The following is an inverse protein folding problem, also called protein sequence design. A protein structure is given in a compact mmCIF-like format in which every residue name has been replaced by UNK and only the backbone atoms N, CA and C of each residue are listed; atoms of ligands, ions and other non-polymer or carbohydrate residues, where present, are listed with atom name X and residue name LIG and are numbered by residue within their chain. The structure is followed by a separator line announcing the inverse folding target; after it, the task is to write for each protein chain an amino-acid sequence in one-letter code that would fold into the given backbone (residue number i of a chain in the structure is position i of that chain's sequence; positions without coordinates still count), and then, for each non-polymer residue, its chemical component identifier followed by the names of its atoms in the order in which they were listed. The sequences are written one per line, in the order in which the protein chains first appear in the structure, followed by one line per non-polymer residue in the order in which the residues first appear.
data_IF_058310965952
#
_entry.id   IF_058310965952
#
_cell.length_a   1.000
_cell.length_b   1.000
_cell.length_c   1.000
_cell.angle_alpha   90.00
_cell.angle_beta   90.00
_cell.angle_gamma   90.00
#
_symmetry.space_group_name_H-M   'P 1'
#
loop_
_entity.id
_entity.type
_entity.pdbx_description
1 polymer ?
#
# COMPACT_ATOMS: atom_id res chain seq x y z
N UNK A 1 -0.32 -15.59 -17.66
CA UNK A 1 0.69 -16.93 -16.91
C UNK A 1 -0.27 -17.21 -15.70
N UNK A 2 0.16 -18.83 -15.89
CA UNK A 2 -0.70 -19.25 -14.78
C UNK A 2 0.53 -19.53 -13.06
N UNK A 3 -0.60 -19.79 -12.46
CA UNK A 3 0.39 -19.93 -10.67
C UNK A 3 0.73 -21.17 -11.03
N UNK A 4 2.02 -21.57 -10.55
CA UNK A 4 2.63 -22.69 -10.86
C UNK A 4 3.38 -23.53 -12.07
N UNK A 5 3.62 -22.74 -13.08
CA UNK A 5 4.14 -22.73 -14.39
C UNK A 5 5.43 -23.69 -13.98
N UNK A 6 6.01 -23.03 -13.02
CA UNK A 6 7.48 -23.68 -13.01
C UNK A 6 7.91 -24.61 -12.18
N UNK A 7 6.54 -24.85 -11.52
CA UNK A 7 6.42 -26.03 -10.21
C UNK A 7 7.49 -27.31 -10.32
N UNK A 8 8.04 -27.79 -11.64
CA UNK A 8 8.47 -28.64 -11.67
C UNK A 8 10.08 -28.41 -11.19
N UNK A 9 10.84 -27.13 -10.66
CA UNK A 9 11.43 -26.50 -10.23
C UNK A 9 12.08 -26.80 -8.94
N UNK A 10 10.74 -27.19 -8.01
CA UNK A 10 10.86 -27.33 -6.76
C UNK A 10 11.15 -28.77 -6.50
N UNK A 11 11.09 -30.01 -7.26
CA UNK A 11 11.61 -30.72 -7.44
C UNK A 11 13.28 -31.35 -7.91
N UNK A 12 13.68 -30.15 -8.35
CA UNK A 12 15.40 -30.22 -9.03
C UNK A 12 16.22 -30.04 -7.53
N UNK A 13 16.77 -30.80 -7.22
CA UNK A 13 18.18 -31.49 -6.55
C UNK A 13 19.00 -29.97 -6.08
N UNK A 14 19.20 -29.04 -7.35
CA UNK A 14 19.81 -27.91 -7.06
C UNK A 14 19.07 -26.46 -6.53
N UNK A 15 17.71 -27.27 -6.63
CA UNK A 15 16.98 -25.87 -6.07
C UNK A 15 16.30 -26.37 -4.29
N UNK A 16 15.58 -27.78 -4.65
CA UNK A 16 15.38 -28.50 -3.24
C UNK A 16 16.39 -28.22 -2.37
N UNK A 17 18.10 -28.36 -2.49
CA UNK A 17 19.13 -28.54 -1.13
C UNK A 17 19.29 -27.19 -1.31
N UNK A 18 19.07 -26.24 -2.08
CA UNK A 18 19.58 -24.80 -1.75
C UNK A 18 19.01 -24.36 -0.90
N UNK A 19 20.06 -23.32 -0.23
CA UNK A 19 19.57 -22.77 0.79
C UNK A 19 18.90 -21.23 -0.18
N UNK A 20 17.82 -20.87 0.67
CA UNK A 20 16.76 -20.04 -0.13
C UNK A 20 16.34 -18.65 1.07
N UNK A 21 16.24 -17.67 0.15
CA UNK A 21 16.08 -16.02 0.88
C UNK A 21 14.60 -15.80 0.04
N UNK A 22 14.05 -15.32 0.61
CA UNK A 22 12.68 -14.71 0.00
C UNK A 22 12.63 -13.04 -0.15
N UNK A 23 12.74 -12.31 -1.14
CA UNK A 23 12.54 -11.36 -1.81
C UNK A 23 11.06 -10.78 -2.00
N UNK A 24 10.35 -9.72 -1.22
CA UNK A 24 9.05 -10.10 -1.28
C UNK A 24 9.12 -7.95 -1.52
N UNK A 25 8.77 -7.47 -2.96
CA UNK A 25 8.56 -6.49 -3.82
C UNK A 25 7.41 -5.93 -3.97
N UNK A 26 6.97 -4.60 -3.55
CA UNK A 26 5.46 -3.94 -3.63
C UNK A 26 5.31 -4.23 -5.03
N UNK A 27 4.05 -4.68 -5.55
CA UNK A 27 3.61 -4.36 -7.04
C UNK A 27 2.99 -3.02 -7.06
N UNK A 28 2.09 -3.18 -6.22
CA UNK A 28 0.66 -1.54 -6.49
C UNK A 28 0.26 -1.54 -5.45
N UNK A 29 -0.50 0.07 -4.82
CA UNK A 29 -1.05 -0.23 -3.62
C UNK A 29 -2.38 0.80 -4.32
N UNK A 30 -3.60 0.48 -3.91
CA UNK A 30 -4.82 1.13 -4.04
C UNK A 30 -4.81 2.12 -2.89
N UNK A 31 -4.88 2.94 -3.09
CA UNK A 31 -5.59 4.07 -1.45
C UNK A 31 -6.98 4.30 -1.39
N UNK A 32 -7.94 3.92 -0.78
CA UNK A 32 -9.33 4.68 -0.43
C UNK A 32 -9.71 5.20 0.87
N UNK A 33 -9.83 6.57 0.65
CA UNK A 33 -10.19 7.18 1.66
C UNK A 33 -11.94 6.81 1.90
N UNK A 34 -11.63 6.28 3.57
CA UNK A 34 -13.06 5.74 4.06
C UNK A 34 -14.52 6.44 3.83
N UNK A 35 -14.71 8.22 3.94
CA UNK A 35 -15.44 8.65 3.83
C UNK A 35 -15.97 8.77 2.02
N UNK A 36 -15.07 8.65 1.18
CA UNK A 36 -15.68 7.81 -0.06
C UNK A 36 -16.80 6.99 0.29
N UNK A 37 -16.38 5.70 0.82
CA UNK A 37 -17.47 4.96 1.19
C UNK A 37 -18.72 4.90 1.78
N UNK A 38 -18.64 5.98 2.95
CA UNK A 38 -19.94 6.12 3.72
C UNK A 38 -20.37 7.23 3.56
N UNK A 39 -20.02 8.41 3.05
CA UNK A 39 -20.36 10.04 2.57
C UNK A 39 -19.76 10.42 1.58
N UNK A 40 -20.39 9.28 0.46
CA UNK A 40 -20.05 9.83 -0.79
C UNK A 40 -20.61 12.17 -1.30
N UNK A 41 -20.18 11.91 -2.48
CA UNK A 41 -20.73 13.11 -2.93
C UNK A 41 -22.16 12.87 -3.78
N UNK A 42 -22.85 14.22 -3.18
CA UNK A 42 -24.35 13.99 -3.36
C UNK A 42 -24.23 13.58 -5.44
N UNK A 43 -25.46 12.82 -5.31
CA UNK A 43 -25.54 12.40 -7.14
C UNK A 43 -24.37 11.20 -7.28
N UNK A 44 -23.09 10.92 -6.77
CA UNK A 44 -22.10 9.65 -7.22
C UNK A 44 -22.21 8.84 -6.08
N UNK A 45 -22.68 7.04 -6.75
CA UNK A 45 -22.72 6.20 -5.96
C UNK A 45 -20.62 5.69 -5.70
N UNK A 46 -20.01 6.52 -5.15
CA UNK A 46 -18.43 5.87 -5.00
C UNK A 46 -18.24 5.19 -4.26
N UNK A 47 -18.98 4.84 -3.51
CA UNK A 47 -19.43 3.24 -2.90
C UNK A 47 -19.27 1.97 -3.37
N UNK A 48 -20.11 2.33 -4.86
CA UNK A 48 -20.69 0.82 -5.95
C UNK A 48 -19.39 1.52 -6.72
N UNK A 49 -18.95 2.82 -7.01
CA UNK A 49 -17.92 2.76 -8.58
C UNK A 49 -16.53 1.62 -7.70
N UNK A 50 -15.84 2.32 -6.40
CA UNK A 50 -14.93 1.33 -5.11
C UNK A 50 -15.11 0.08 -5.44
N UNK A 51 -16.69 -0.79 -4.89
CA UNK A 51 -16.10 -2.01 -5.33
C UNK A 51 -16.40 -2.98 -6.54
N UNK A 52 -17.08 -1.89 -7.67
CA UNK A 52 -16.93 -2.80 -9.02
C UNK A 52 -15.00 -2.49 -9.44
N UNK A 53 -14.15 -1.63 -8.80
CA UNK A 53 -13.05 -1.38 -9.06
C UNK A 53 -12.23 -2.29 -8.15
N UNK A 54 -12.46 -2.64 -7.30
CA UNK A 54 -11.60 -3.78 -6.50
C UNK A 54 -12.09 -4.91 -6.95
N UNK A 55 -13.20 -5.35 -7.42
CA UNK A 55 -13.84 -6.54 -7.90
C UNK A 55 -13.26 -6.87 -9.10
N UNK A 56 -13.15 -5.68 -10.10
CA UNK A 56 -12.00 -5.95 -11.44
C UNK A 56 -11.11 -6.31 -10.98
N UNK A 57 -9.84 -5.92 -10.30
CA UNK A 57 -9.00 -6.00 -9.77
C UNK A 57 -8.69 -7.29 -9.44
N UNK A 58 -9.60 -7.69 -8.37
CA UNK A 58 -9.29 -8.81 -7.87
C UNK A 58 -9.42 -9.94 -9.05
N UNK A 59 -10.13 -9.95 -9.70
CA UNK A 59 -10.72 -11.14 -10.89
C UNK A 59 -9.60 -11.02 -11.62
N UNK A 60 -8.80 -9.52 -12.02
CA UNK A 60 -7.83 -9.75 -12.95
C UNK A 60 -6.33 -10.33 -12.37
N UNK A 61 -6.05 -9.91 -10.70
CA UNK A 61 -5.11 -11.03 -9.82
C UNK A 61 -5.50 -12.77 -9.93
N UNK A 62 -7.14 -12.48 -9.81
CA UNK A 62 -7.15 -14.64 -9.57
C UNK A 62 -6.94 -15.08 -11.09
N UNK A 63 -7.00 -14.80 -12.02
CA UNK A 63 -6.93 -14.49 -13.45
C UNK A 63 -5.50 -14.82 -14.37
N UNK A 64 -4.88 -14.13 -13.15
CA UNK A 64 -3.30 -13.90 -14.08
C UNK A 64 -1.86 -13.67 -12.34
N UNK A 65 -1.85 -14.83 -12.17
CA UNK A 65 -0.82 -15.29 -10.90
C UNK A 65 -1.91 -15.04 -9.76
N UNK A 66 -2.74 -15.90 -9.14
CA UNK A 66 -3.11 -15.74 -8.25
C UNK A 66 -2.47 -14.88 -6.92
N UNK A 67 -2.54 -14.12 -6.13
CA UNK A 67 -1.99 -13.21 -4.88
C UNK A 67 -3.41 -12.83 -4.03
N UNK A 68 -2.63 -12.98 -2.70
CA UNK A 68 -3.53 -11.93 -1.48
C UNK A 68 -3.04 -10.46 -1.64
N UNK A 69 -4.31 -9.84 -1.07
CA UNK A 69 -4.19 -8.56 -1.11
C UNK A 69 -3.66 -8.34 0.24
N UNK A 70 -2.35 -7.51 0.63
CA UNK A 70 -2.60 -7.17 1.70
C UNK A 70 -3.12 -6.15 2.21
N UNK A 71 -3.42 -5.13 3.05
CA UNK A 71 -4.00 -4.12 3.08
C UNK A 71 -3.90 -3.62 4.77
N UNK A 72 -3.78 -2.30 4.94
CA UNK A 72 -3.34 -1.28 6.12
C UNK A 72 -4.46 -0.54 6.25
N UNK A 73 -4.98 -0.55 7.41
CA UNK A 73 -5.80 0.59 8.06
C UNK A 73 -5.14 1.49 8.54
N UNK A 74 -5.20 2.88 7.91
CA UNK A 74 -4.36 3.47 8.10
C UNK A 74 -4.99 5.31 8.76
N UNK A 75 -4.70 6.15 9.09
CA UNK A 75 -5.13 7.42 9.56
C UNK A 75 -3.96 8.37 9.36
N UNK A 76 -4.51 9.58 8.92
CA UNK A 76 -4.00 10.80 8.58
C UNK A 76 -4.64 12.02 9.36
N UNK A 77 -3.68 12.61 9.33
CA UNK A 77 -4.83 14.53 9.55
C UNK A 77 -5.30 14.96 8.93
N UNK A 78 -6.84 15.03 9.25
CA UNK A 78 -8.03 15.74 8.28
C UNK A 78 -7.50 16.73 7.56
N UNK A 79 -7.92 16.56 6.36
CA UNK A 79 -7.53 17.87 5.34
C UNK A 79 -9.41 17.92 4.72
N UNK A 80 -9.30 19.85 4.52
CA UNK A 80 -10.18 19.87 3.84
C UNK A 80 -10.55 21.29 3.21
N UNK A 81 -11.15 21.33 2.22
CA UNK A 81 -11.09 22.45 1.51
C UNK A 81 -11.94 23.54 2.10
N UNK A 82 -11.14 25.08 2.59
CA UNK A 82 -12.03 25.59 2.86
C UNK A 82 -13.19 26.24 2.19
N UNK A 83 -14.46 26.48 3.09
CA UNK A 83 -15.69 26.74 2.30
C UNK A 83 -16.07 28.30 2.36
N UNK A 84 -15.30 28.99 3.59
CA UNK A 84 -14.89 30.13 4.34
C UNK A 84 -14.42 31.11 2.62
N UNK A 85 -13.33 30.45 2.33
CA UNK A 85 -12.33 31.11 1.02
C UNK A 85 -12.44 30.61 0.10
N UNK A 86 -13.47 31.07 -1.22
CA UNK A 86 -13.78 30.90 -2.37
C UNK A 86 -12.90 30.58 -3.06
N UNK A 87 -11.94 29.76 -3.75
CA UNK A 87 -11.21 29.97 -4.83
C UNK A 87 -11.96 30.86 -5.66
N UNK A 88 -10.51 31.41 -6.64
CA UNK A 88 -11.04 32.49 -7.43
C UNK A 88 -9.24 32.48 -8.78
N UNK A 89 -9.95 32.57 -9.21
CA UNK A 89 -8.61 32.36 -10.72
C UNK A 89 -8.12 34.01 -11.02
N UNK A 90 -7.18 33.92 -10.73
CA UNK A 90 -6.11 35.30 -11.40
C UNK A 90 -6.26 35.33 -12.77
N UNK A 91 -6.90 36.79 -13.30
CA UNK A 91 -7.11 36.66 -14.65
C UNK A 91 -6.12 36.64 -15.99
N UNK A 92 -4.94 36.76 -15.28
CA UNK A 92 -3.76 36.92 -16.38
C UNK A 92 -3.07 35.43 -16.36
N UNK A 93 -2.84 35.35 -15.28
CA UNK A 93 -1.65 33.36 -15.05
C UNK A 93 -3.19 32.36 -15.28
N UNK A 94 -4.63 32.81 -15.03
CA UNK A 94 -5.34 31.53 -15.32
C UNK A 94 -5.22 30.81 -13.89
N UNK A 95 -4.38 31.19 -13.33
CA UNK A 95 -3.96 30.04 -12.03
C UNK A 95 -4.95 30.79 -10.54
N UNK A 96 -5.61 29.31 -10.16
CA UNK A 96 -6.63 29.19 -8.91
C UNK A 96 -5.52 29.29 -7.39
N UNK A 97 -6.11 29.67 -6.48
CA UNK A 97 -5.46 29.61 -5.55
C UNK A 97 -6.95 28.57 -4.47
N UNK A 98 -6.25 27.74 -3.82
CA UNK A 98 -7.18 27.07 -3.01
C UNK A 98 -6.26 27.06 -1.53
N UNK A 99 -7.13 27.10 -0.44
CA UNK A 99 -6.79 26.93 0.64
C UNK A 99 -7.42 25.81 1.66
N UNK A 100 -6.66 25.34 1.50
CA UNK A 100 -6.44 23.92 2.76
C UNK A 100 -6.65 24.05 3.90
N UNK A 101 -7.27 23.39 4.96
CA UNK A 101 -7.12 23.24 6.16
C UNK A 101 -6.98 22.02 6.69
N UNK A 102 -6.38 21.93 7.45
CA UNK A 102 -5.26 20.69 8.46
C UNK A 102 -5.69 20.40 9.65
N UNK A 103 -6.08 19.45 10.19
CA UNK A 103 -5.89 19.11 11.76
C UNK A 103 -8.02 19.89 12.09
N UNK A 104 -7.70 19.58 13.13
CA UNK A 104 -8.70 19.96 14.37
C UNK A 104 -8.44 21.30 14.15
N UNK A 105 -7.36 21.76 14.57
CA UNK A 105 -7.04 23.19 14.70
C UNK A 105 -7.28 24.37 13.02
N UNK A 106 -8.22 23.56 11.77
CA UNK A 106 -7.79 23.99 11.09
C UNK A 106 -6.54 25.19 10.16
N UNK A 107 -5.10 24.36 10.23
CA UNK A 107 -3.92 24.86 9.89
C UNK A 107 -3.84 25.50 8.29
N UNK A 108 -4.15 26.45 7.95
CA UNK A 108 -4.29 26.88 6.46
C UNK A 108 -3.18 26.50 5.85
N UNK A 109 -3.14 25.94 4.54
CA UNK A 109 -1.94 25.60 3.69
C UNK A 109 -2.59 26.00 2.07
N UNK A 110 -2.00 26.77 1.47
CA UNK A 110 -2.49 27.29 0.05
C UNK A 110 -1.88 26.83 -1.05
N UNK A 111 -2.47 26.51 -1.86
CA UNK A 111 -2.48 25.78 -2.97
C UNK A 111 -2.49 26.28 -4.42
N UNK A 112 -1.42 26.70 -5.06
CA UNK A 112 -1.26 27.02 -6.52
C UNK A 112 -1.59 26.27 -7.38
N UNK A 113 -2.44 25.95 -8.00
CA UNK A 113 -2.98 25.44 -9.40
C UNK A 113 -3.41 25.79 -10.56
N UNK A 114 -3.78 25.28 -11.33
CA UNK A 114 -3.74 25.98 -13.00
C UNK A 114 -4.51 24.47 -13.49
N UNK A 115 -5.53 24.65 -14.08
CA UNK A 115 -6.26 23.41 -15.09
C UNK A 115 -5.62 23.31 -16.28
N UNK A 116 -5.76 22.14 -17.16
CA UNK A 116 -4.94 22.11 -18.01
C UNK A 116 -5.91 21.26 -19.30
N UNK A 117 -6.08 21.44 -20.61
CA UNK A 117 -6.86 20.23 -21.56
C UNK A 117 -5.69 20.15 -22.50
N UNK A 118 -5.43 18.80 -22.63
CA UNK A 118 -4.91 18.28 -24.22
C UNK A 118 -5.54 18.63 -25.58
N UNK A 119 -5.00 18.90 -25.90
CA UNK A 119 -5.39 19.26 -27.44
C UNK A 119 -3.97 19.14 -28.62
N UNK A 120 -4.97 18.76 -30.18
CA UNK A 120 -3.73 18.05 -31.06
C UNK A 120 -2.55 18.91 -30.88
N UNK A 121 -2.72 20.50 -30.50
CA UNK A 121 -1.53 20.75 -30.59
C UNK A 121 -0.62 20.97 -29.32
N UNK A 122 -0.88 20.55 -28.44
CA UNK A 122 -0.15 20.56 -26.68
C UNK A 122 -0.91 20.26 -26.13
N UNK A 123 -0.54 20.91 -24.34
CA UNK A 123 -1.31 21.77 -23.09
C UNK A 123 -1.62 22.86 -22.96
N UNK A 124 -3.29 23.19 -22.98
CA UNK A 124 -3.34 24.41 -22.82
C UNK A 124 -3.88 25.00 -21.47
N UNK A 125 -3.80 25.81 -20.72
CA UNK A 125 -4.19 26.57 -19.71
C UNK A 125 -5.57 26.70 -19.83
N UNK A 126 -6.81 26.16 -18.98
CA UNK A 126 -8.10 26.33 -19.03
C UNK A 126 -8.37 27.08 -17.70
N UNK A 127 -9.18 27.70 -17.79
CA UNK A 127 -10.40 28.33 -16.56
C UNK A 127 -10.94 27.77 -16.23
N UNK A 128 -12.42 26.32 -15.80
CA UNK A 128 -13.66 25.75 -16.40
C UNK A 128 -13.87 26.29 -14.33
N UNK A 129 -15.43 26.30 -14.87
CA UNK A 129 -16.26 26.88 -13.44
C UNK A 129 -15.71 25.76 -12.50
N UNK A 130 -15.73 26.55 -10.91
CA UNK A 130 -15.11 25.57 -10.24
C UNK A 130 -16.04 26.02 -8.59
N UNK A 131 -16.36 24.72 -7.79
CA UNK A 131 -17.08 25.25 -6.70
C UNK A 131 -16.38 23.76 -5.81
N UNK A 132 -16.04 24.34 -4.56
CA UNK A 132 -15.86 23.46 -3.71
C UNK A 132 -16.71 23.48 -2.63
N UNK A 133 -17.17 22.11 -1.68
CA UNK A 133 -17.51 21.95 -0.69
C UNK A 133 -16.22 21.43 0.25
N UNK A 134 -16.43 21.37 1.77
CA UNK A 134 -15.30 20.48 2.37
C UNK A 134 -14.25 19.57 1.94
N UNK A 135 -14.90 18.71 0.98
CA UNK A 135 -14.56 17.24 0.96
C UNK A 135 -14.13 16.75 -0.96
N UNK A 136 -15.05 18.00 -1.08
CA UNK A 136 -14.82 18.26 -3.10
C UNK A 136 -14.49 19.14 -3.67
N UNK A 137 -13.99 18.99 -4.70
CA UNK A 137 -14.03 20.14 -5.80
C UNK A 137 -14.48 19.53 -6.95
N UNK A 138 -15.92 20.63 -7.29
CA UNK A 138 -16.34 20.38 -8.74
C UNK A 138 -16.17 21.43 -9.66
N UNK A 139 -15.89 20.66 -10.96
CA UNK A 139 -15.23 21.21 -11.74
C UNK A 139 -16.39 20.85 -13.13
N UNK A 140 -16.98 22.13 -13.70
CA UNK A 140 -17.43 22.09 -14.60
C UNK A 140 -16.97 22.82 -16.17
N UNK A 141 -17.22 21.82 -16.78
CA UNK A 141 -16.03 22.03 -18.26
C UNK A 141 -17.05 22.49 -19.34
N UNK A 142 -17.02 23.42 -20.23
CA UNK A 142 -17.68 24.41 -21.32
C UNK A 142 -19.04 23.20 -22.08
N UNK A 143 -18.03 22.28 -22.37
CA UNK A 143 -18.82 21.18 -22.66
C UNK A 143 -19.96 20.35 -21.53
N UNK A 144 -20.29 21.06 -20.78
CA UNK A 144 -21.60 20.63 -19.84
C UNK A 144 -21.33 18.85 -19.17
N UNK A 145 -19.95 18.51 -19.26
CA UNK A 145 -19.43 17.75 -18.68
C UNK A 145 -19.02 17.72 -17.01
N UNK A 146 -19.48 17.58 -16.11
CA UNK A 146 -18.89 17.76 -14.68
C UNK A 146 -17.88 16.70 -13.92
N UNK A 147 -16.99 16.88 -13.43
CA UNK A 147 -16.27 16.08 -12.63
C UNK A 147 -16.07 16.62 -10.89
N UNK A 148 -15.86 15.30 -10.20
CA UNK A 148 -16.08 15.59 -8.76
C UNK A 148 -14.48 14.74 -8.40
N UNK A 149 -13.70 16.13 -7.76
CA UNK A 149 -12.65 15.17 -7.16
C UNK A 149 -12.29 15.41 -5.68
N UNK A 150 -12.32 13.89 -5.06
CA UNK A 150 -12.38 14.49 -3.31
C UNK A 150 -10.97 15.35 -3.08
N UNK A 151 -11.00 15.57 -2.01
CA UNK A 151 -9.72 17.05 -1.56
C UNK A 151 -8.46 15.98 -1.55
N UNK A 152 -8.72 14.69 -0.94
CA UNK A 152 -7.31 14.36 -1.22
C UNK A 152 -6.84 13.10 -2.12
N UNK A 153 -7.72 12.97 -3.22
CA UNK A 153 -7.17 12.84 -4.76
C UNK A 153 -6.76 13.71 -5.15
N UNK A 154 -7.36 15.09 -4.77
CA UNK A 154 -6.45 16.44 -5.47
C UNK A 154 -5.49 16.33 -5.01
N UNK A 155 -4.90 16.04 -3.44
CA UNK A 155 -3.87 16.28 -2.94
C UNK A 155 -2.89 14.93 -3.48
N UNK A 156 -3.13 14.33 -3.41
CA UNK A 156 -2.15 12.75 -3.58
C UNK A 156 -2.01 12.95 -5.42
N UNK A 157 -3.05 13.38 -6.13
CA UNK A 157 -2.78 13.26 -8.13
C UNK A 157 -1.92 14.08 -8.09
N UNK A 158 -1.57 15.51 -7.51
CA UNK A 158 -1.16 16.42 -7.84
C UNK A 158 0.44 16.59 -7.01
N UNK A 159 0.76 15.27 -6.54
CA UNK A 159 1.94 15.30 -5.08
C UNK A 159 2.13 16.77 -4.16
N UNK A 160 1.16 17.21 -3.52
CA UNK A 160 1.09 18.03 -3.13
C UNK A 160 1.62 17.33 -1.75
N UNK A 161 2.51 18.28 -0.82
CA UNK A 161 3.16 17.70 0.13
C UNK A 161 2.44 18.84 1.29
N UNK A 162 1.88 18.02 1.97
CA UNK A 162 1.52 18.85 3.41
C UNK A 162 1.55 19.01 4.43
N UNK A 163 2.95 18.31 4.75
CA UNK A 163 3.89 17.79 6.00
C UNK A 163 3.14 16.98 7.12
N UNK A 164 2.50 16.10 6.76
CA UNK A 164 1.92 15.04 7.51
C UNK A 164 1.47 13.73 6.93
N UNK A 165 1.85 12.80 7.98
CA UNK A 165 2.24 11.26 7.29
C UNK A 165 0.68 10.32 7.38
N UNK A 166 0.80 9.06 7.43
CA UNK A 166 -0.20 8.01 7.54
C UNK A 166 0.07 6.70 8.49
N UNK A 167 -0.74 7.06 9.51
CA UNK A 167 0.05 5.61 10.50
C UNK A 167 -0.91 5.26 10.29
N UNK A 168 -0.13 3.48 10.63
CA UNK A 168 -0.60 2.10 10.48
C UNK A 168 -1.13 1.82 11.65
N UNK A 169 -1.84 1.32 11.47
CA UNK A 169 -2.96 1.21 12.84
C UNK A 169 -3.38 -0.33 12.47
N UNK A 170 -3.71 -1.00 11.28
CA UNK A 170 -3.52 -2.95 11.38
C UNK A 170 -3.11 -2.66 9.97
N UNK A 171 -2.48 -4.21 9.77
CA UNK A 171 -2.22 -5.00 8.74
C UNK A 171 -3.19 -6.06 8.90
N UNK A 172 -3.74 -6.55 7.42
CA UNK A 172 -4.11 -7.72 7.19
C UNK A 172 -4.40 -8.25 5.95
N UNK A 173 -4.64 -9.66 5.67
CA UNK A 173 -4.79 -10.03 4.14
C UNK A 173 -6.21 -10.16 4.15
N UNK A 174 -6.31 -10.89 2.24
CA UNK A 174 -7.48 -10.82 2.13
C UNK A 174 -7.57 -11.44 0.56
N UNK A 175 -8.27 -12.32 0.12
CA UNK A 175 -8.59 -12.56 -1.12
C UNK A 175 -9.55 -11.64 -1.71
N UNK A 176 -10.62 -11.34 -1.08
CA UNK A 176 -11.90 -10.14 -1.42
C UNK A 176 -11.93 -8.65 -1.08
N UNK A 177 -10.55 -7.51 -1.55
CA UNK A 177 -10.61 -6.60 -1.30
C UNK A 177 -12.05 -5.82 -1.26
N UNK A 178 -13.02 -6.32 -2.37
CA UNK A 178 -14.28 -5.56 -2.03
C UNK A 178 -15.00 -6.03 -1.01
N UNK A 179 -14.71 -6.79 -0.52
CA UNK A 179 -15.87 -7.58 1.22
C UNK A 179 -15.48 -6.79 2.23
N UNK A 180 -13.65 -6.37 2.43
CA UNK A 180 -13.07 -6.36 3.61
C UNK A 180 -12.52 -4.66 3.17
N UNK A 181 -12.72 -3.77 4.10
CA UNK A 181 -13.66 -3.59 4.97
C UNK A 181 -14.73 -2.84 4.71
N UNK A 182 -15.62 -2.79 3.36
CA UNK A 182 -16.54 -1.82 2.93
C UNK A 182 -17.46 -2.42 3.59
N UNK A 183 -17.74 -3.84 3.62
CA UNK A 183 -18.93 -4.53 4.26
C UNK A 183 -18.73 -4.17 6.01
N UNK A 184 -18.33 -3.42 6.74
CA UNK A 184 -18.05 -2.80 7.81
C UNK A 184 -18.39 -4.15 8.85
N UNK A 185 -17.93 -5.51 8.69
CA UNK A 185 -17.90 -6.75 9.41
C UNK A 185 -16.36 -6.79 9.73
N UNK A 186 -15.62 -5.95 9.48
CA UNK A 186 -13.95 -6.01 9.98
C UNK A 186 -13.78 -5.95 11.27
N UNK A 187 -13.22 -5.91 12.17
CA UNK A 187 -13.22 -6.14 13.73
C UNK A 187 -12.18 -4.91 13.40
N UNK A 188 -11.16 -4.97 12.64
CA UNK A 188 -10.05 -4.08 12.34
C UNK A 188 -10.50 -2.81 12.38
N UNK A 189 -11.07 -2.18 11.50
CA UNK A 189 -11.53 -1.11 11.28
C UNK A 189 -12.97 -0.52 12.34
N UNK A 190 -13.40 -1.19 12.79
CA UNK A 190 -14.40 -1.27 13.77
C UNK A 190 -13.31 -0.59 15.57
N UNK A 191 -12.36 -1.49 15.86
CA UNK A 191 -11.31 -0.94 16.49
C UNK A 191 -10.53 0.03 16.13
N UNK A 192 -10.25 0.39 15.06
CA UNK A 192 -9.61 1.68 15.13
C UNK A 192 -10.82 2.96 14.76
N UNK A 193 -12.10 2.88 13.93
CA UNK A 193 -13.03 4.00 14.26
C UNK A 193 -13.33 4.08 15.61
N UNK A 194 -13.30 3.41 16.63
CA UNK A 194 -13.62 3.43 18.08
C UNK A 194 -12.68 4.43 19.12
N UNK A 195 -11.18 3.51 18.46
CA UNK A 195 -9.24 4.32 19.24
C UNK A 195 -9.53 5.39 18.69
N UNK A 196 -9.28 5.60 17.41
CA UNK A 196 -8.89 6.77 16.62
C UNK A 196 -9.59 8.08 16.24
N UNK A 197 -9.15 9.28 16.84
CA UNK A 197 -10.35 10.45 16.76
C UNK A 197 -10.53 10.83 15.42
N UNK A 198 -12.12 10.92 14.78
CA UNK A 198 -12.49 11.28 13.47
C UNK A 198 -12.36 12.79 13.67
N UNK A 199 -12.21 13.48 14.84
CA UNK A 199 -12.28 15.23 14.86
C UNK A 199 -11.18 15.46 14.16
N UNK A 200 -9.96 14.84 14.29
CA UNK A 200 -8.48 15.59 13.77
C UNK A 200 -7.86 14.45 13.03
N UNK A 201 -8.51 13.28 12.79
CA UNK A 201 -7.86 12.59 11.12
C UNK A 201 -8.86 12.06 10.40
N UNK A 202 -9.18 11.86 9.16
CA UNK A 202 -9.33 11.09 8.06
C UNK A 202 -8.79 9.41 8.34
N UNK A 203 -9.52 8.44 7.45
CA UNK A 203 -9.21 7.72 7.99
C UNK A 203 -9.01 6.33 6.35
N UNK A 204 -8.03 6.13 6.31
CA UNK A 204 -7.95 5.06 4.77
C UNK A 204 -7.50 3.79 4.90
N UNK A 205 -8.12 3.06 3.78
CA UNK A 205 -7.85 1.44 3.68
C UNK A 205 -6.88 1.57 2.42
N UNK A 206 -5.20 0.88 2.91
CA UNK A 206 -4.44 0.38 1.40
C UNK A 206 -5.00 -0.84 1.30
N UNK A 207 -4.87 -1.03 0.01
CA UNK A 207 -4.44 -2.60 -0.77
C UNK A 207 -3.59 -2.91 -1.38
N UNK A 208 -2.37 -3.60 -0.88
CA UNK A 208 -1.36 -3.50 -1.74
C UNK A 208 -1.16 -5.17 -2.63
N UNK A 209 -0.42 -5.28 -3.61
CA UNK A 209 -0.27 -6.61 -3.89
C UNK A 209 1.23 -6.31 -3.72
N UNK A 210 2.37 -7.88 -3.81
CA UNK A 210 3.28 -7.56 -3.61
C UNK A 210 4.16 -9.16 -4.68
N UNK A 211 5.07 -9.35 -4.97
CA UNK A 211 5.26 -9.68 -5.85
C UNK A 211 6.67 -10.81 -4.29
N UNK A 212 6.29 -11.93 -4.24
CA UNK A 212 7.83 -12.74 -3.47
C UNK A 212 8.27 -13.49 -4.35
N UNK A 213 10.04 -13.28 -4.09
CA UNK A 213 10.59 -13.87 -5.35
C UNK A 213 11.79 -14.55 -4.37
N UNK A 214 11.77 -15.96 -4.80
CA UNK A 214 12.65 -17.17 -4.19
C UNK A 214 13.75 -16.46 -4.78
N UNK A 215 15.28 -16.01 -3.81
CA UNK A 215 16.48 -16.10 -4.73
C UNK A 215 17.29 -17.24 -3.72
N UNK A 216 18.07 -17.94 -4.36
CA UNK A 216 18.86 -19.13 -4.00
C UNK A 216 19.93 -19.12 -4.99
N UNK A 217 21.29 -19.19 -4.16
CA UNK A 217 22.43 -19.47 -5.09
C UNK A 217 23.00 -21.44 -4.14
N UNK A 218 23.30 -22.02 -5.42
CA UNK A 218 23.37 -23.39 -5.72
C UNK A 218 24.94 -23.26 -5.39
N UNK A 219 25.76 -23.41 -5.22
CA UNK A 219 27.35 -23.24 -5.01
C UNK A 219 28.14 -24.57 -5.56
N UNK A 220 27.20 -25.87 -5.43
CA UNK A 220 27.52 -27.42 -6.00
C UNK A 220 27.38 -27.39 -7.15
N UNK A 221 26.74 -26.38 -7.46
CA UNK A 221 26.16 -26.43 -9.47
C UNK A 221 26.60 -25.39 -10.07
N UNK A 222 27.24 -24.46 -9.20
CA UNK A 222 27.09 -22.94 -9.71
C UNK A 222 26.24 -22.59 -10.71
N UNK A 223 24.78 -22.57 -10.11
CA UNK A 223 23.12 -22.16 -10.45
C UNK A 223 22.43 -20.98 -9.32
N UNK A 224 21.97 -19.86 -9.89
CA UNK A 224 21.65 -19.16 -9.44
C UNK A 224 20.15 -18.93 -9.63
N UNK A 225 19.12 -18.99 -8.70
CA UNK A 225 17.27 -19.21 -9.02
C UNK A 225 17.19 -17.52 -8.17
N UNK A 226 16.38 -17.03 -9.39
CA UNK A 226 15.43 -16.13 -9.03
C UNK A 226 14.23 -15.96 -9.54
N UNK A 227 13.29 -16.50 -8.86
CA UNK A 227 11.90 -16.62 -9.60
C UNK A 227 10.49 -16.71 -8.52
N UNK A 228 9.80 -16.05 -9.12
CA UNK A 228 8.63 -15.47 -8.77
C UNK A 228 7.94 -16.60 -7.34
N UNK A 229 7.48 -16.53 -6.05
CA UNK A 229 6.73 -17.74 -5.40
C UNK A 229 5.33 -17.96 -6.68
N UNK A 230 5.19 -16.90 -7.46
CA UNK A 230 3.53 -17.73 -7.92
C UNK A 230 4.06 -18.58 -9.56
N UNK A 231 5.31 -18.27 -9.97
CA UNK A 231 5.92 -19.15 -11.18
C UNK A 231 6.17 -20.30 -10.14
N UNK A 232 6.87 -20.74 -8.97
CA UNK A 232 6.98 -21.37 -8.74
C UNK A 232 6.07 -23.54 -7.96
N UNK A 233 5.25 -21.84 -7.02
CA UNK A 233 4.07 -22.29 -5.97
C UNK A 233 4.30 -23.32 -4.85
N UNK A 234 5.71 -22.90 -4.70
CA UNK A 234 6.80 -23.52 -3.65
C UNK A 234 5.97 -23.69 -1.90
N UNK A 235 5.71 -22.32 -1.88
CA UNK A 235 4.43 -21.30 -1.07
C UNK A 235 2.90 -21.29 -1.34
N UNK A 236 1.73 -21.83 -1.30
CA UNK A 236 1.02 -22.25 -1.53
C UNK A 236 0.02 -20.33 -1.11
N UNK A 237 -0.46 -19.74 -2.44
CA UNK A 237 -0.80 -18.52 -2.17
C UNK A 237 -1.61 -18.22 -0.54
N UNK A 238 -2.27 -18.87 0.02
CA UNK A 238 -2.67 -18.10 1.42
C UNK A 238 -1.74 -18.06 2.03
N UNK A 239 -0.71 -19.41 2.07
CA UNK A 239 0.22 -19.16 3.37
C UNK A 239 1.49 -17.97 2.42
N UNK A 240 1.33 -17.49 1.71
CA UNK A 240 2.00 -16.58 0.95
C UNK A 240 1.54 -15.19 1.81
N UNK A 241 0.36 -15.15 1.58
CA UNK A 241 -0.54 -13.53 1.73
C UNK A 241 -0.06 -13.52 3.37
N UNK A 242 -0.38 -14.96 4.54
CA UNK A 242 -0.14 -14.99 5.84
C UNK A 242 1.04 -14.94 6.10
N UNK A 243 2.30 -14.75 5.33
CA UNK A 243 3.65 -14.98 5.74
C UNK A 243 3.84 -12.74 5.93
N UNK A 244 3.35 -12.35 4.68
CA UNK A 244 3.52 -11.10 3.96
C UNK A 244 2.78 -10.16 5.31
N UNK A 245 1.51 -10.73 5.12
CA UNK A 245 0.72 -9.75 6.40
C UNK A 245 1.70 -9.85 7.57
N UNK A 246 2.44 -10.71 8.04
CA UNK A 246 3.16 -11.21 9.11
C UNK A 246 4.08 -10.41 9.58
N UNK A 247 4.75 -10.00 8.58
CA UNK A 247 6.40 -9.08 8.12
C UNK A 247 5.83 -8.03 8.61
N UNK A 248 4.70 -7.56 8.06
CA UNK A 248 4.53 -5.86 7.91
C UNK A 248 3.71 -6.06 9.88
N UNK A 249 3.19 -6.96 10.29
CA UNK A 249 2.96 -7.01 11.77
C UNK A 249 3.67 -6.69 12.63
N UNK A 250 4.67 -7.14 11.99
CA UNK A 250 5.81 -7.43 12.84
C UNK A 250 6.79 -5.86 12.42
N UNK A 251 6.64 -5.37 11.96
CA UNK A 251 7.86 -4.47 11.38
C UNK A 251 6.90 -2.84 11.79
N UNK A 252 5.81 -3.06 11.90
CA UNK A 252 5.00 -1.59 12.16
C UNK A 252 4.27 -1.79 13.70
N UNK A 253 4.07 -3.03 13.64
CA UNK A 253 4.10 -3.40 15.43
C UNK A 253 2.47 -2.60 15.45
N UNK A 254 1.61 -2.62 15.12
CA UNK A 254 0.02 -1.86 15.28
C UNK A 254 -0.79 -2.04 16.22
N UNK A 255 -0.55 -0.73 17.20
CA UNK A 255 -1.60 -1.59 18.55
C UNK A 255 -2.70 -2.15 18.24
N UNK A 256 -3.52 -1.59 17.66
CA UNK A 256 -5.25 -2.13 17.44
C UNK A 256 -5.02 -3.62 16.98
N UNK A 257 -4.00 -4.68 16.96
CA UNK A 257 -3.79 -6.32 16.98
C UNK A 257 -3.19 -6.56 18.47
N UNK A 258 -2.81 -6.15 19.50
CA UNK A 258 -2.52 -6.14 20.64
C UNK A 258 -3.02 -7.55 21.42
N UNK A 259 -4.73 -7.58 21.42
CA UNK A 259 -5.66 -8.79 21.87
C UNK A 259 -5.13 -9.74 20.89
N UNK A 260 -4.43 -9.90 20.31
CA UNK A 260 -4.35 -11.22 18.97
C UNK A 260 -2.91 -11.07 18.87
N UNK A 261 -1.94 -10.52 19.15
CA UNK A 261 -0.56 -10.80 18.99
C UNK A 261 -0.05 -12.42 19.68
N UNK A 262 -0.28 -12.29 20.77
CA UNK A 262 0.56 -13.75 21.37
C UNK A 262 0.02 -15.11 20.61
N UNK A 263 -1.49 -15.30 20.65
CA UNK A 263 -2.11 -16.61 19.58
C UNK A 263 -1.36 -16.43 18.40
N UNK A 264 -1.48 -15.14 17.47
CA UNK A 264 -1.20 -15.58 16.12
C UNK A 264 0.23 -15.50 16.04
N UNK A 265 1.25 -14.80 17.16
CA UNK A 265 2.60 -15.05 16.93
C UNK A 265 2.99 -16.70 16.81
N UNK A 266 2.23 -17.08 17.71
CA UNK A 266 2.97 -18.41 17.87
C UNK A 266 2.60 -19.63 16.88
N UNK A 267 0.90 -19.31 16.38
CA UNK A 267 0.89 -20.14 14.31
C UNK A 267 1.96 -19.57 13.76
N UNK A 268 2.52 -18.14 13.74
CA UNK A 268 3.11 -17.22 12.35
C UNK A 268 4.40 -18.29 12.64
N UNK A 269 4.86 -17.98 14.20
CA UNK A 269 6.45 -18.68 14.44
C UNK A 269 6.27 -20.31 14.15
N UNK A 270 5.40 -21.36 13.77
CA UNK A 270 5.17 -22.21 13.60
C UNK A 270 5.24 -22.13 12.04
N UNK A 271 4.40 -21.51 11.56
CA UNK A 271 4.81 -21.07 9.72
C UNK A 271 6.32 -20.64 9.30
N UNK A 272 7.23 -19.97 10.31
CA UNK A 272 8.62 -19.52 9.90
C UNK A 272 9.03 -20.42 9.95
N UNK A 273 9.12 -21.18 10.62
CA UNK A 273 9.61 -22.75 11.24
C UNK A 273 9.60 -23.58 10.23
N UNK A 274 8.52 -23.86 10.06
CA UNK A 274 8.00 -24.80 8.37
C UNK A 274 9.11 -24.27 7.22
N UNK A 275 9.05 -22.79 7.25
CA UNK A 275 9.44 -22.27 5.74
C UNK A 275 11.05 -22.89 5.87
N UNK A 276 11.68 -22.47 7.19
CA UNK A 276 13.60 -23.00 7.19
C UNK A 276 13.48 -24.30 7.36
N UNK A 277 12.35 -25.48 7.75
CA UNK A 277 12.77 -26.76 8.18
C UNK A 277 12.22 -27.29 6.83
N UNK A 278 11.27 -27.31 6.04
CA UNK A 278 11.05 -28.09 5.10
C UNK A 278 11.34 -27.21 3.41
N UNK A 279 11.41 -25.97 3.75
CA UNK A 279 11.75 -25.07 2.18
C UNK A 279 13.15 -24.58 2.33
N UNK A 280 13.73 -24.75 3.61
CA UNK A 280 15.34 -23.93 3.77
C UNK A 280 15.42 -22.34 3.47
N UNK A 281 14.16 -21.59 3.65
CA UNK A 281 14.01 -20.16 3.66
C UNK A 281 14.54 -19.95 4.78
N UNK A 282 15.99 -19.17 4.85
CA UNK A 282 16.19 -18.68 6.03
C UNK A 282 16.22 -17.03 6.45
N UNK A 283 15.86 -15.98 5.19
CA UNK A 283 15.49 -14.96 5.32
C UNK A 283 14.34 -14.70 4.64
N UNK A 284 13.62 -13.39 4.62
CA UNK A 284 12.62 -12.96 3.75
C UNK A 284 13.32 -11.42 4.20
N UNK A 285 13.35 -10.53 3.44
CA UNK A 285 13.54 -9.58 2.68
C UNK A 285 12.37 -8.74 2.40
N UNK A 286 11.49 -7.59 3.15
CA UNK A 286 10.84 -6.71 2.35
C UNK A 286 11.16 -5.43 1.92
N UNK A 287 10.94 -4.97 0.89
CA UNK A 287 10.50 -3.70 0.16
C UNK A 287 9.28 -3.12 -0.50
N UNK A 288 9.17 -2.16 0.58
CA UNK A 288 7.83 -1.20 0.91
C UNK A 288 8.61 0.17 -0.04
N UNK A 289 8.78 0.24 -1.38
CA UNK A 289 9.24 1.28 -1.94
C UNK A 289 7.79 1.53 -3.05
N UNK A 290 8.04 2.67 -3.40
CA UNK A 290 7.09 3.33 -4.22
C UNK A 290 8.08 4.13 -5.43
N UNK A 291 7.52 4.17 -6.68
CA UNK A 291 8.02 4.69 -7.66
C UNK A 291 8.38 6.11 -7.86
N UNK A 292 7.20 6.72 -7.47
CA UNK A 292 6.68 7.86 -6.86
C UNK A 292 6.90 8.63 -5.07
N UNK A 293 7.43 9.35 -5.06
CA UNK A 293 7.54 9.79 -4.09
C UNK A 293 5.81 10.62 -3.84
N UNK A 294 5.25 9.75 -2.55
CA UNK A 294 3.96 10.60 -2.54
C UNK A 294 3.17 10.34 -1.01
N UNK A 295 3.31 11.91 -0.06
CA UNK A 295 3.31 11.40 1.36
C UNK A 295 1.45 10.93 1.48
N UNK A 296 0.98 10.75 0.99
CA UNK A 296 0.18 9.30 1.16
C UNK A 296 0.32 7.77 1.72
N UNK A 297 1.53 8.05 1.00
CA UNK A 297 2.35 6.40 1.12
C UNK A 297 3.81 6.42 2.22
N UNK A 298 3.73 7.76 2.51
CA UNK A 298 4.28 7.95 3.76
C UNK A 298 4.01 7.50 5.12
N UNK A 299 4.12 6.17 5.36
CA UNK A 299 3.86 5.49 6.39
C UNK A 299 4.94 5.95 7.76
N UNK A 300 3.89 5.04 8.84
CA UNK A 300 4.81 5.07 10.25
C UNK A 300 3.85 4.59 11.31
N UNK A 301 4.71 4.28 12.17
CA UNK A 301 3.99 3.51 13.50
C UNK A 301 4.62 4.00 14.56
N UNK A 302 4.23 3.78 15.84
CA UNK A 302 5.24 3.72 17.07
C UNK A 302 6.46 3.21 17.41
N UNK A 303 6.79 2.28 16.21
CA UNK A 303 8.26 1.81 16.58
C UNK A 303 8.75 2.15 14.81
N UNK A 304 8.26 2.90 13.84
CA UNK A 304 8.79 3.07 12.83
C UNK A 304 8.67 4.80 12.17
N UNK A 305 9.53 5.09 12.23
CA UNK A 305 9.41 6.66 11.44
C UNK A 305 9.04 6.63 10.84
N UNK A 306 8.01 7.66 10.40
CA UNK A 306 7.20 8.45 9.00
C UNK A 306 8.92 8.44 7.70
N UNK A 307 8.21 7.29 6.76
CA UNK A 307 9.22 7.38 5.53
C UNK A 307 8.38 6.76 4.52
N UNK A 308 9.21 7.26 3.15
CA UNK A 308 8.55 6.91 1.87
C UNK A 308 8.37 5.44 1.47
N UNK A 309 9.50 5.26 1.59
CA UNK A 309 10.52 3.85 1.73
C UNK A 309 10.77 3.08 2.73
N UNK A 310 10.09 1.54 2.95
CA UNK A 310 10.48 0.90 4.05
C UNK A 310 10.84 -0.71 3.66
N UNK A 311 12.26 -0.60 4.09
CA UNK A 311 13.01 -1.78 3.81
C UNK A 311 13.27 -2.04 4.95
N UNK A 312 13.19 -3.92 5.15
CA UNK A 312 13.33 -4.58 6.56
C UNK A 312 13.88 -5.74 6.19
N UNK A 313 14.28 -6.65 6.70
CA UNK A 313 14.55 -7.85 6.88
C UNK A 313 14.28 -8.75 8.09
N UNK A 314 13.73 -9.92 7.82
CA UNK A 314 13.19 -10.90 8.89
C UNK A 314 14.34 -12.19 8.87
N UNK A 315 15.14 -12.33 9.65
CA UNK A 315 15.97 -13.36 10.10
C UNK A 315 15.38 -14.53 10.79
N UNK A 316 15.77 -16.07 10.51
CA UNK A 316 15.76 -16.84 11.66
C UNK A 316 16.04 -17.68 12.13
N UNK A 317 17.18 -17.38 13.47
CA UNK A 317 18.37 -17.77 13.81
C UNK A 317 17.80 -18.23 15.36
N UNK A 318 18.13 -19.38 15.37
CA UNK A 318 18.31 -19.96 17.35
C UNK A 318 16.35 -20.37 17.25
N UNK A 319 15.42 -21.00 16.48
CA UNK A 319 14.32 -20.96 16.58
C UNK A 319 13.47 -19.78 16.96
N UNK A 320 13.95 -18.71 16.82
CA UNK A 320 13.23 -17.10 16.40
C UNK A 320 13.48 -16.48 15.92
N UNK A 321 12.38 -15.76 15.72
CA UNK A 321 11.94 -14.59 14.60
C UNK A 321 12.76 -12.87 14.93
N UNK A 322 13.75 -13.23 14.22
CA UNK A 322 14.18 -11.66 14.30
C UNK A 322 14.06 -11.00 13.21
N UNK A 323 14.04 -9.49 13.75
CA UNK A 323 13.74 -8.08 12.27
C UNK A 323 14.50 -7.16 12.60
N UNK A 324 15.31 -7.26 11.23
CA UNK A 324 16.27 -5.92 11.31
C UNK A 324 15.62 -4.79 10.56
N UNK A 325 15.27 -3.74 10.92
CA UNK A 325 14.76 -2.31 10.68
C UNK A 325 15.74 -1.55 10.10
N UNK A 326 17.05 -1.38 10.09
CA UNK A 326 17.84 -0.80 10.05
C UNK A 326 18.98 -1.37 8.69
N UNK A 327 18.80 -1.95 8.34
CA UNK A 327 19.14 -2.89 7.57
C UNK A 327 18.96 -2.08 6.18
N UNK A 328 20.27 -2.08 5.39
CA UNK A 328 20.50 -1.35 4.10
C UNK A 328 20.22 -2.11 2.98
N UNK A 329 19.06 -1.90 1.85
CA UNK A 329 18.73 -2.74 0.87
C UNK A 329 19.96 -3.22 -0.10
N UNK A 330 21.09 -2.30 -0.54
CA UNK A 330 22.06 -2.28 -1.18
C UNK A 330 22.85 -3.25 -0.79
N UNK A 331 23.53 -3.18 0.50
CA UNK A 331 23.86 -4.05 1.17
C UNK A 331 23.68 -5.15 1.49
N UNK A 332 21.93 -5.47 1.62
CA UNK A 332 21.92 -6.84 1.35
C UNK A 332 21.39 -7.70 0.26
N UNK A 333 20.96 -6.93 -0.93
CA UNK A 333 21.18 -7.32 -2.44
C UNK A 333 22.58 -7.88 -2.43
N UNK A 334 23.39 -7.22 -2.23
CA UNK A 334 25.02 -8.20 -2.61
C UNK A 334 24.87 -8.83 -1.92
N UNK A 335 24.94 -9.15 -0.44
CA UNK A 335 24.88 -10.84 0.17
C UNK A 335 23.68 -11.42 -0.82
N UNK A 336 23.13 -11.36 -1.52
CA UNK A 336 22.19 -12.39 -2.43
C UNK A 336 23.00 -12.74 -3.17
N UNK A 337 23.18 -11.46 -4.21
CA UNK A 337 23.83 -11.86 -5.15
C UNK A 337 25.59 -12.66 -5.12
N UNK A 338 26.03 -12.48 -3.58
CA UNK A 338 27.09 -13.87 -3.45
C UNK A 338 28.34 -12.54 -4.20
N UNK A 339 29.03 -11.38 -3.77
CA UNK A 339 30.01 -10.56 -4.36
C UNK A 339 30.33 -11.04 -5.43
N UNK A 340 29.95 -10.60 -6.47
CA UNK A 340 30.34 -10.53 -7.76
C UNK A 340 31.32 -9.61 -8.08
N UNK A 341 32.15 -9.73 -7.51
CA UNK A 341 33.68 -9.12 -7.68
C UNK A 341 34.01 -9.42 -9.45
N UNK A 342 33.89 -9.13 -10.10
CA UNK A 342 34.13 -9.28 -11.96
C UNK A 342 35.65 -9.23 -11.43
#
# INVERSE_FOLDING_TARGET
MTRGNFDFINSNVAYSESDKSWWIDLINTDCIWYDMMINPPDDIRTNKIIKNYLSTIEKHVRENCEKRFIYFLGSRKKVRFSTKRKPRYNPFTKNVVFTLLIGKEERKFRVNYFFRKFTQDGEIKITPKIRVSEKFLYIEHEDGNSFVISVHDFVKENHIDLGIHTEVHYVGYTRHPHRRPVDFIHRGLSKMLYSVSNDDNDFFVYFSLFNPRVISLNNNYNIMFNISNSQLDEIEVDNEGRIIENCFIRYFDPKLQDDDKESKRSDLNKMFMDLVKNKKIKKISVNLQYEMDNEYFCFYSKVVPPQTDHFFVLDFADDKVNIDRDQDMTTQMALYMGDCNY
#
